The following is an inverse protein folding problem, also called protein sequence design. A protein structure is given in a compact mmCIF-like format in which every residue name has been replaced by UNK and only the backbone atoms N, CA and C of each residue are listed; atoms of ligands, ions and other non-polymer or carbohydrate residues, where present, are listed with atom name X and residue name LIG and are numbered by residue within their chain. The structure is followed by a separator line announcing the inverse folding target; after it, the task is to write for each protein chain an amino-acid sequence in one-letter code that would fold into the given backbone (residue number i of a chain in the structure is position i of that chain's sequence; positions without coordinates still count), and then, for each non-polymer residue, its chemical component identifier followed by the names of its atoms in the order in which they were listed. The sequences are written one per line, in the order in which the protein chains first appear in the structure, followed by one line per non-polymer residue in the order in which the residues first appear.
data_IF_700026629844
#
_entry.id   IF_700026629844
#
_cell.length_a   1.000
_cell.length_b   1.000
_cell.length_c   1.000
_cell.angle_alpha   90.00
_cell.angle_beta   90.00
_cell.angle_gamma   90.00
#
_symmetry.space_group_name_H-M   'P 1'
#
loop_
_entity.id
_entity.type
_entity.pdbx_description
1 polymer ?
#
# COMPACT_ATOMS: atom_id res chain seq x y z
N UNK A 1 -20.96 -0.68 -2.31
CA UNK A 1 -19.68 -1.68 -2.53
C UNK A 1 -19.71 -2.34 -3.67
N UNK A 2 -18.92 -2.46 -4.45
CA UNK A 2 -18.69 -3.17 -5.56
C UNK A 2 -19.31 -4.88 -5.90
N UNK A 3 -19.71 -4.81 -6.90
CA UNK A 3 -18.51 -4.94 -8.20
C UNK A 3 -18.74 -3.58 -8.81
N UNK A 4 -17.57 -2.98 -9.88
CA UNK A 4 -18.18 -2.19 -10.97
C UNK A 4 -19.31 -3.16 -12.22
N UNK A 5 -20.05 -2.21 -12.01
CA UNK A 5 -21.68 -2.98 -12.54
C UNK A 5 -21.44 -4.27 -13.26
N UNK A 6 -20.44 -3.98 -14.41
CA UNK A 6 -20.23 -4.93 -16.12
C UNK A 6 -18.91 -5.51 -16.46
N UNK A 7 -18.16 -5.61 -15.29
CA UNK A 7 -17.06 -6.52 -15.78
C UNK A 7 -16.46 -6.98 -14.31
N UNK A 8 -17.54 -7.19 -13.21
CA UNK A 8 -16.63 -7.65 -12.15
C UNK A 8 -15.35 -7.22 -11.56
N UNK A 9 -14.63 -6.11 -12.09
CA UNK A 9 -13.64 -5.75 -11.57
C UNK A 9 -13.88 -5.61 -10.06
N UNK A 10 -12.62 -5.79 -9.10
CA UNK A 10 -12.44 -5.65 -7.82
C UNK A 10 -12.27 -4.51 -7.84
N UNK A 11 -13.04 -3.61 -6.92
CA UNK A 11 -12.38 -2.32 -6.12
C UNK A 11 -13.49 -2.09 -4.77
N UNK A 12 -12.55 -1.29 -4.01
CA UNK A 12 -11.29 -0.94 -3.84
C UNK A 12 -10.38 -1.65 -4.27
N UNK A 13 -8.82 -0.94 -4.96
CA UNK A 13 -7.73 -1.74 -4.50
C UNK A 13 -7.18 -2.64 -3.34
N UNK A 14 -7.18 -1.29 -2.43
CA UNK A 14 -6.77 -1.65 -0.98
C UNK A 14 -7.34 -0.32 -0.41
N UNK A 15 -7.01 -0.71 1.60
CA UNK A 15 -7.57 0.19 1.60
C UNK A 15 -6.71 0.92 2.94
N UNK A 16 -6.74 1.84 3.62
CA UNK A 16 -5.91 2.39 4.65
C UNK A 16 -6.89 3.44 5.55
N UNK A 17 -6.49 4.12 7.00
CA UNK A 17 -7.45 3.83 8.08
C UNK A 17 -8.05 5.37 7.69
N UNK A 18 -9.17 5.53 7.78
CA UNK A 18 -10.39 6.40 7.30
C UNK A 18 -11.17 7.26 8.91
N UNK A 19 -11.19 6.31 9.88
CA UNK A 19 -12.04 6.60 11.01
C UNK A 19 -11.35 6.87 11.97
N UNK A 20 -11.89 8.60 12.51
CA UNK A 20 -11.54 8.96 13.16
C UNK A 20 -9.80 10.15 13.57
N UNK A 21 -9.46 9.74 11.70
CA UNK A 21 -8.44 10.25 12.05
C UNK A 21 -8.02 11.61 12.06
N UNK A 22 -7.16 12.16 12.73
CA UNK A 22 -7.15 13.57 13.32
C UNK A 22 -5.96 14.18 12.10
N UNK A 23 -6.23 15.59 11.77
CA UNK A 23 -5.53 16.27 10.58
C UNK A 23 -5.46 17.26 11.35
N UNK A 24 -4.91 18.16 10.47
CA UNK A 24 -4.50 19.78 10.74
C UNK A 24 -5.75 20.36 10.12
N UNK A 25 -6.57 21.35 11.54
CA UNK A 25 -7.69 21.95 11.20
C UNK A 25 -6.54 23.21 10.65
N UNK A 26 -8.28 23.90 9.34
CA UNK A 26 -7.63 25.40 9.08
C UNK A 26 -8.91 26.43 9.95
N UNK A 27 -8.07 27.27 10.61
CA UNK A 27 -9.31 28.25 11.48
C UNK A 27 -9.67 29.46 9.80
N UNK A 28 -9.02 29.18 8.80
CA UNK A 28 -10.01 30.19 7.72
C UNK A 28 -9.19 31.99 7.98
N UNK A 29 -8.17 31.63 8.39
CA UNK A 29 -7.27 32.90 8.44
C UNK A 29 -5.68 31.95 8.16
N UNK A 30 -4.87 32.57 7.06
CA UNK A 30 -3.76 32.39 6.82
C UNK A 30 -2.52 32.79 7.59
N UNK A 31 -2.67 33.74 7.98
CA UNK A 31 -2.27 34.89 9.26
C UNK A 31 -1.77 34.20 10.55
N UNK A 32 -3.06 33.23 10.75
CA UNK A 32 -2.99 33.25 11.94
C UNK A 32 -2.02 32.08 12.59
N UNK A 33 -1.12 31.65 11.96
CA UNK A 33 -0.03 30.58 12.37
C UNK A 33 -1.04 29.04 13.20
N UNK A 34 -1.86 29.19 12.93
CA UNK A 34 -2.70 27.88 14.29
C UNK A 34 -2.22 26.33 13.65
N UNK A 35 -2.23 26.05 15.07
CA UNK A 35 -1.65 24.32 14.99
C UNK A 35 -2.81 23.76 15.34
N UNK A 36 -4.02 24.24 15.01
CA UNK A 36 -5.31 23.06 15.47
C UNK A 36 -5.54 21.88 14.51
N UNK A 37 -5.68 21.32 15.46
CA UNK A 37 -6.16 19.89 14.50
C UNK A 37 -8.01 19.46 14.58
N UNK A 38 -8.30 18.38 14.30
CA UNK A 38 -9.34 17.66 13.87
C UNK A 38 -9.51 16.48 13.51
N UNK A 39 -10.49 15.45 14.32
CA UNK A 39 -10.88 14.27 13.80
C UNK A 39 -12.01 14.35 12.60
N UNK A 40 -11.66 13.35 11.49
CA UNK A 40 -12.72 13.31 10.69
C UNK A 40 -12.63 11.86 10.36
N UNK A 41 -14.08 11.60 9.63
CA UNK A 41 -14.38 10.50 9.17
C UNK A 41 -14.61 10.30 7.92
N UNK A 42 -14.05 9.36 7.16
CA UNK A 42 -14.42 9.20 5.31
C UNK A 42 -13.33 8.64 4.82
N UNK A 43 -13.70 7.74 3.30
CA UNK A 43 -12.89 7.55 2.60
C UNK A 43 -11.65 8.75 2.31
N UNK A 44 -12.21 10.24 2.28
CA UNK A 44 -10.84 10.79 2.12
C UNK A 44 -10.52 11.41 2.69
N UNK A 45 -10.52 10.66 4.53
CA UNK A 45 -9.45 10.63 5.51
C UNK A 45 -8.49 9.42 4.89
N UNK A 46 -8.55 8.26 4.23
CA UNK A 46 -8.26 7.33 4.12
C UNK A 46 -7.25 7.42 2.67
N UNK A 47 -7.83 8.22 1.66
CA UNK A 47 -7.27 8.75 0.63
C UNK A 47 -5.51 9.16 0.79
N UNK A 48 -5.66 10.20 1.90
CA UNK A 48 -4.19 10.58 1.75
C UNK A 48 -3.00 9.84 2.31
N UNK A 49 -3.46 9.08 3.39
CA UNK A 49 -2.69 8.13 4.02
C UNK A 49 -1.83 7.25 2.64
N UNK A 50 -3.20 6.45 1.76
CA UNK A 50 -2.73 5.65 1.01
C UNK A 50 -1.73 6.55 -0.01
N UNK A 51 -1.95 7.81 -0.13
CA UNK A 51 -0.79 8.61 -1.26
C UNK A 51 0.32 8.65 -0.70
N UNK A 52 0.70 9.16 0.65
CA UNK A 52 1.75 9.04 1.69
C UNK A 52 2.21 7.45 1.47
N UNK A 53 1.52 6.70 1.76
CA UNK A 53 1.94 5.25 1.19
C UNK A 53 2.92 5.03 -0.11
N UNK A 54 2.19 5.80 -0.72
CA UNK A 54 2.98 5.54 -2.36
C UNK A 54 3.97 6.62 -2.53
N UNK A 55 3.86 7.91 -1.78
CA UNK A 55 5.11 8.31 -2.06
C UNK A 55 6.26 7.50 -1.45
N UNK A 56 6.83 7.22 -0.24
CA UNK A 56 7.05 6.58 0.23
C UNK A 56 7.55 5.20 -0.62
N UNK A 57 7.09 4.45 -1.19
CA UNK A 57 7.20 3.09 -1.82
C UNK A 57 7.90 3.81 -3.06
N UNK A 58 7.07 4.94 -3.69
CA UNK A 58 8.04 5.55 -4.88
C UNK A 58 9.66 6.18 -4.78
N UNK A 59 9.59 6.87 -3.50
CA UNK A 59 10.76 7.49 -2.54
C UNK A 59 11.60 6.22 -2.60
N UNK A 60 11.31 5.28 -2.20
CA UNK A 60 12.15 3.98 -1.73
C UNK A 60 12.79 3.08 -2.68
N UNK A 61 12.22 3.34 -4.17
CA UNK A 61 12.73 2.69 -5.19
C UNK A 61 13.91 4.13 -5.76
N UNK A 62 12.96 5.47 -5.73
CA UNK A 62 14.06 6.02 -6.02
C UNK A 62 15.29 6.16 -5.42
N UNK A 63 15.74 6.00 -4.04
CA UNK A 63 16.67 5.68 -3.04
C UNK A 63 17.47 4.59 -3.56
N UNK A 64 17.02 3.83 -4.32
CA UNK A 64 17.80 2.36 -4.45
C UNK A 64 18.14 1.59 -3.35
N UNK A 65 16.93 1.60 -2.24
CA UNK A 65 16.82 0.49 -1.15
C UNK A 65 16.27 -0.75 -1.38
N UNK A 66 16.43 -1.21 -2.76
CA UNK A 66 15.19 -2.40 -3.78
C UNK A 66 16.32 -3.52 -3.03
N UNK A 67 17.57 -3.55 -3.52
CA UNK A 67 18.82 -4.25 -3.43
C UNK A 67 19.52 -4.73 -2.20
N UNK A 68 19.75 -3.50 -1.45
CA UNK A 68 20.31 -4.40 0.12
C UNK A 68 19.53 -3.58 0.83
N UNK A 69 18.32 -2.93 1.19
CA UNK A 69 18.03 -2.63 1.93
C UNK A 69 18.55 -1.18 2.45
N UNK A 70 19.11 -0.32 1.97
CA UNK A 70 19.93 0.40 2.34
C UNK A 70 19.96 1.51 0.82
N UNK A 71 19.70 3.16 1.18
CA UNK A 71 19.97 3.82 0.11
C UNK A 71 21.13 3.84 -0.29
N UNK A 72 21.09 3.70 -2.07
CA UNK A 72 22.58 3.71 -3.00
C UNK A 72 21.73 4.34 -4.10
N UNK A 73 21.85 5.55 -4.19
CA UNK A 73 21.73 6.42 -5.57
C UNK A 73 22.30 6.27 -6.78
N UNK A 74 22.72 5.14 -6.59
CA UNK A 74 23.48 4.16 -7.86
C UNK A 74 22.29 3.15 -7.96
N UNK A 75 21.73 2.32 -7.26
CA UNK A 75 20.82 1.50 -7.29
C UNK A 75 19.26 1.79 -7.68
N UNK A 76 19.44 3.57 -7.81
CA UNK A 76 17.61 3.94 -7.58
C UNK A 76 17.00 3.77 -9.14
N UNK A 77 15.84 3.97 -8.94
CA UNK A 77 15.47 4.29 -10.29
C UNK A 77 13.88 5.22 -10.34
N UNK A 78 13.43 5.24 -10.93
CA UNK A 78 12.02 5.91 -11.45
C UNK A 78 11.16 4.70 -11.58
N UNK A 79 10.63 4.76 -10.46
CA UNK A 79 9.56 3.34 -10.64
C UNK A 79 7.96 3.84 -11.07
N UNK A 80 7.65 2.86 -11.99
CA UNK A 80 6.06 3.33 -12.92
C UNK A 80 5.07 3.22 -11.88
N UNK A 81 4.08 3.78 -11.95
CA UNK A 81 2.36 3.99 -11.47
C UNK A 81 2.31 2.57 -11.12
N UNK A 82 2.61 1.54 -12.19
CA UNK A 82 2.25 0.32 -12.12
C UNK A 82 2.90 -0.25 -10.72
N UNK A 83 3.95 -0.37 -10.77
CA UNK A 83 5.23 -0.90 -9.86
C UNK A 83 4.85 -0.67 -8.82
N UNK A 84 4.53 1.36 -8.06
CA UNK A 84 4.16 1.51 -7.18
C UNK A 84 2.98 0.89 -6.69
N UNK A 85 1.35 0.78 -7.36
CA UNK A 85 0.42 -0.09 -7.19
C UNK A 85 0.50 -1.17 -6.75
N UNK A 86 1.72 -2.22 -7.43
CA UNK A 86 1.94 -3.46 -6.86
C UNK A 86 2.10 -3.86 -5.60
N UNK A 87 3.41 -2.73 -5.64
CA UNK A 87 3.72 -2.82 -4.01
C UNK A 87 3.01 -2.86 -3.17
N UNK A 88 1.77 -1.62 -3.25
CA UNK A 88 0.38 -1.31 -1.84
C UNK A 88 -0.19 -2.41 -2.02
N UNK A 89 -0.56 -3.31 -3.65
CA UNK A 89 -1.46 -4.67 -3.47
C UNK A 89 -0.52 -5.33 -2.92
N UNK A 90 0.43 -5.47 -2.71
CA UNK A 90 1.67 -6.40 -2.00
C UNK A 90 1.25 -6.56 -0.72
N UNK A 91 1.52 -5.42 -0.27
CA UNK A 91 1.23 -4.91 1.28
C UNK A 91 -0.50 -4.96 2.05
N UNK A 92 -1.18 -5.73 1.03
CA UNK A 92 -2.35 -5.96 1.66
C UNK A 92 -2.15 -6.60 2.79
N UNK A 93 -2.91 -5.91 3.89
CA UNK A 93 -2.91 -7.05 5.06
C UNK A 93 -4.64 -7.17 5.68
N UNK A 94 -4.79 -8.71 5.82
CA UNK A 94 -6.50 -8.63 6.18
C UNK A 94 -6.83 -7.79 7.38
N UNK A 95 -8.07 -7.19 6.97
CA UNK A 95 -8.66 -6.86 7.43
C UNK A 95 -9.73 -6.90 8.62
N UNK A 96 -9.46 -6.81 9.97
CA UNK A 96 -10.93 -7.22 10.65
C UNK A 96 -12.26 -6.21 10.75
N UNK A 97 -13.31 -6.96 10.80
CA UNK A 97 -14.82 -6.15 11.09
C UNK A 97 -14.73 -6.04 12.27
N UNK A 98 -15.68 -5.29 12.85
CA UNK A 98 -16.68 -5.39 13.81
C UNK A 98 -18.31 -5.62 13.47
N UNK A 99 -18.23 -6.96 14.05
CA UNK A 99 -19.97 -7.14 14.03
C UNK A 99 -20.76 -6.60 14.67
N UNK A 100 -22.33 -6.64 14.34
CA UNK A 100 -22.89 -5.51 14.86
C UNK A 100 -23.17 -5.87 16.34
N UNK A 101 -22.76 -7.35 16.66
CA UNK A 101 -22.63 -7.58 18.52
C UNK A 101 -21.75 -6.99 18.80
N UNK A 102 -20.39 -6.22 18.19
CA UNK A 102 -19.63 -5.25 18.86
C UNK A 102 -18.01 -6.16 18.71
N UNK A 103 -18.02 -7.34 18.53
CA UNK A 103 -17.05 -8.75 18.19
C UNK A 103 -16.21 -8.25 17.11
N UNK A 104 -14.84 -8.38 17.13
CA UNK A 104 -13.69 -8.11 16.03
C UNK A 104 -13.79 -9.60 15.47
N UNK A 105 -13.98 -9.86 14.34
CA UNK A 105 -14.45 -11.03 13.44
C UNK A 105 -12.99 -10.39 12.73
N UNK A 106 -12.57 -11.72 12.01
CA UNK A 106 -11.58 -11.62 10.83
C UNK A 106 -12.60 -12.30 9.95
N UNK A 107 -13.24 -11.13 8.96
CA UNK A 107 -13.91 -11.55 7.80
C UNK A 107 -13.46 -12.71 7.17
N UNK A 108 -14.40 -13.32 6.65
CA UNK A 108 -13.89 -15.25 6.17
C UNK A 108 -13.40 -14.63 4.50
N UNK A 109 -13.60 -13.76 4.08
CA UNK A 109 -13.43 -13.64 2.53
C UNK A 109 -12.00 -13.72 2.89
N UNK A 110 -11.52 -14.12 1.76
CA UNK A 110 -9.83 -14.31 1.64
C UNK A 110 -10.11 -12.94 0.23
N UNK A 111 -8.75 -12.43 0.23
CA UNK A 111 -7.94 -10.88 -0.70
C UNK A 111 -8.31 -12.15 -1.87
N UNK A 112 -8.73 -10.83 -3.24
CA UNK A 112 -9.41 -9.73 -2.89
C UNK A 112 -10.93 -9.64 -2.38
N UNK A 113 -11.13 -8.87 -2.31
CA UNK A 113 -12.91 -8.24 -1.92
C UNK A 113 -13.44 -7.37 -2.37
N UNK A 114 -14.40 -6.59 -2.37
CA UNK A 114 -15.37 -5.96 -2.88
C UNK A 114 -15.14 -4.60 -1.85
N UNK A 115 -15.28 -5.14 -0.44
CA UNK A 115 -15.32 -4.65 0.89
C UNK A 115 -13.44 -3.32 1.22
N UNK A 116 -12.56 -4.32 0.65
CA UNK A 116 -11.44 -3.90 1.48
C UNK A 116 -10.02 -4.40 0.33
N UNK A 117 -10.87 -4.70 -1.18
CA UNK A 117 -9.50 -4.74 -2.12
C UNK A 117 -8.91 -6.10 -1.54
N UNK A 118 -7.48 -6.09 -1.74
CA UNK A 118 -6.18 -6.45 -1.16
C UNK A 118 -6.04 -6.68 0.26
N UNK A 119 -6.52 -5.20 0.78
CA UNK A 119 -6.82 -5.33 2.58
C UNK A 119 -5.95 -4.15 2.74
N UNK A 120 -5.79 -3.77 3.63
CA UNK A 120 -4.95 -2.69 4.63
C UNK A 120 -3.30 -2.41 4.12
N UNK A 121 -3.06 -1.59 3.62
CA UNK A 121 -1.70 -1.05 3.53
C UNK A 121 -0.82 -0.85 4.39
N UNK A 122 0.29 -2.00 4.74
CA UNK A 122 0.92 -2.11 5.54
C UNK A 122 2.39 -2.34 4.61
N UNK A 123 3.23 -1.12 4.65
CA UNK A 123 4.86 -1.30 4.35
C UNK A 123 5.73 -1.89 4.50
N UNK A 124 5.59 -2.59 6.05
CA UNK A 124 6.92 -3.01 6.73
C UNK A 124 6.82 -4.48 6.06
N UNK A 125 5.55 -5.02 5.36
CA UNK A 125 5.22 -6.52 4.86
C UNK A 125 6.30 -6.76 3.56
N UNK A 126 6.30 -5.08 2.81
CA UNK A 126 6.96 -5.23 1.53
C UNK A 126 8.21 -4.32 1.38
N UNK A 127 8.61 -3.19 2.58
CA UNK A 127 9.46 -2.62 2.09
C UNK A 127 10.59 -3.46 2.67
N UNK A 128 12.10 -3.81 2.21
CA UNK A 128 12.85 -4.51 3.04
C UNK A 128 13.65 -3.47 3.15
N UNK A 129 14.14 -3.63 4.31
CA UNK A 129 15.58 -3.07 4.84
C UNK A 129 16.70 -4.07 5.82
N UNK A 130 17.67 -3.70 6.29
CA UNK A 130 18.73 -4.54 6.70
C UNK A 130 18.11 -5.82 7.67
N UNK A 131 17.38 -5.42 8.41
CA UNK A 131 16.37 -6.13 9.50
C UNK A 131 15.53 -6.63 8.91
N UNK A 132 15.15 -6.69 8.11
CA UNK A 132 13.87 -7.47 7.53
C UNK A 132 14.05 -8.86 7.52
N UNK A 133 13.36 -9.57 7.74
CA UNK A 133 12.99 -11.16 7.38
C UNK A 133 13.04 -11.61 6.05
N UNK A 134 12.88 -11.00 5.01
CA UNK A 134 12.24 -11.05 3.87
C UNK A 134 13.00 -10.53 2.29
N UNK A 135 13.07 -11.15 1.68
CA UNK A 135 13.72 -10.49 0.33
C UNK A 135 12.39 -9.84 -0.72
N UNK A 136 13.02 -8.67 -0.84
CA UNK A 136 11.68 -8.04 -2.08
C UNK A 136 12.34 -8.10 -3.63
N UNK A 137 11.97 -8.98 -4.29
CA UNK A 137 12.02 -8.67 -5.71
C UNK A 137 11.05 -7.71 -6.19
N UNK A 138 11.57 -7.04 -7.46
CA UNK A 138 10.53 -5.96 -8.43
C UNK A 138 11.58 -5.91 -9.78
N UNK A 139 9.70 -6.20 -10.02
CA UNK A 139 10.72 -5.85 -12.16
C UNK A 139 10.05 -4.54 -12.03
N UNK A 140 10.20 -3.65 -13.11
CA UNK A 140 9.17 -2.49 -13.63
C UNK A 140 9.58 -2.60 -15.11
N UNK A 141 8.42 -2.03 -15.86
CA UNK A 141 8.38 -2.10 -17.17
C UNK A 141 9.37 -3.03 -18.07
N UNK A 142 9.04 -4.12 -17.50
CA UNK A 142 10.02 -5.49 -18.34
C UNK A 142 9.21 -5.91 -19.51
N UNK A 143 10.00 -5.75 -20.67
CA UNK A 143 9.46 -5.91 -22.14
C UNK A 143 9.34 -7.15 -22.09
N UNK A 144 7.72 -7.37 -22.81
CA UNK A 144 7.54 -8.96 -23.39
C UNK A 144 7.63 -9.50 -24.84
N UNK A 145 7.88 -10.41 -24.88
CA UNK A 145 7.55 -10.99 -26.13
C UNK A 145 6.99 -12.09 -26.60
N UNK A 146 6.76 -12.51 -27.39
CA UNK A 146 5.44 -14.12 -27.52
C UNK A 146 6.32 -14.66 -27.66
N UNK A 147 6.05 -15.74 -26.72
CA UNK A 147 7.05 -17.09 -26.25
C UNK A 147 7.76 -16.86 -25.44
N UNK A 148 8.00 -15.97 -24.78
CA UNK A 148 9.21 -15.63 -23.78
C UNK A 148 8.32 -16.13 -22.27
N UNK A 149 9.56 -16.77 -21.92
CA UNK A 149 9.63 -17.33 -20.41
C UNK A 149 10.45 -16.39 -19.59
N UNK A 150 10.12 -16.18 -18.73
CA UNK A 150 10.99 -15.20 -17.23
C UNK A 150 10.97 -16.13 -16.19
N UNK A 151 12.17 -16.88 -15.98
CA UNK A 151 12.21 -17.67 -14.53
C UNK A 151 12.80 -16.71 -13.32
N UNK A 152 12.17 -17.40 -12.20
CA UNK A 152 12.41 -16.69 -11.01
C UNK A 152 13.30 -17.74 -9.89
N UNK A 153 14.12 -17.69 -10.01
CA UNK A 153 14.70 -18.40 -8.92
C UNK A 153 14.28 -17.75 -7.19
N UNK A 154 13.63 -18.47 -6.48
CA UNK A 154 13.30 -18.31 -5.05
C UNK A 154 14.10 -19.03 -4.33
N UNK A 155 15.01 -19.11 -3.16
CA UNK A 155 15.90 -19.80 -2.59
C UNK A 155 15.20 -19.20 -0.85
N UNK A 156 14.34 -20.15 -0.20
CA UNK A 156 14.04 -20.17 1.48
C UNK A 156 15.05 -20.52 2.30
N UNK A 157 16.12 -19.84 2.80
CA UNK A 157 16.46 -20.44 3.92
C UNK A 157 15.73 -21.43 5.05
N UNK A 158 15.73 -22.25 5.20
CA UNK A 158 14.57 -23.13 5.76
C UNK A 158 15.76 -23.13 7.66
N UNK A 159 15.40 -21.98 8.60
CA UNK A 159 15.62 -22.32 9.64
C UNK A 159 15.37 -23.03 10.46
#
# INVERSE_FOLDING_TARGET
HGPTRYDNRVKPDVVCPGYSVTSAQSDGNPSSNNCGTVGKTGTSMATPICAGAAALVREYYAKGFLTTGQADPALGFSPSAALVKATLIHSGRRVRSRTVSGAWVTPTHDAPSFAYGWGLVTLESVLRFPDSNFHLTAHDAVPISEGQTVDFCVSSEVG
#
